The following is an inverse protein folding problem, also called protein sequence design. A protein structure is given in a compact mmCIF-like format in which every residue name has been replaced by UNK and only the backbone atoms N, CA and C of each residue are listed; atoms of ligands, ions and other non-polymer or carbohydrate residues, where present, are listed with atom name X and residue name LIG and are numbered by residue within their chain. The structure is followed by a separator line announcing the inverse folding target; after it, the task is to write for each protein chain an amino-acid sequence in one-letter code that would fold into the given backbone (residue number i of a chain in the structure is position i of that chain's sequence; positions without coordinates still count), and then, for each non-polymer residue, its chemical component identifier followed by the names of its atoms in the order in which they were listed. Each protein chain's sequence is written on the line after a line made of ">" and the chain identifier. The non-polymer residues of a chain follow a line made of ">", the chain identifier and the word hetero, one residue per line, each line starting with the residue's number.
data_IF_895702995589
#
_entry.id   IF_895702995589
#
_cell.length_a   1.000
_cell.length_b   1.000
_cell.length_c   1.000
_cell.angle_alpha   90.00
_cell.angle_beta   90.00
_cell.angle_gamma   90.00
#
_symmetry.space_group_name_H-M   'P 1'
#
loop_
_entity.id
_entity.type
_entity.pdbx_description
1 polymer ?
#
# COMPACT_ATOMS: atom_id res chain seq x y z
N UNK A 1 20.07 -14.85 22.55
CA UNK A 1 19.61 -14.05 23.49
C UNK A 1 19.60 -12.09 22.89
N UNK A 2 20.69 -11.79 22.49
CA UNK A 2 20.82 -10.34 21.71
C UNK A 2 19.12 -9.97 21.11
N UNK A 3 18.26 -10.97 20.18
CA UNK A 3 17.19 -10.04 19.33
C UNK A 3 16.16 -10.05 20.38
N UNK A 4 15.98 -10.39 21.83
CA UNK A 4 15.18 -10.46 22.50
C UNK A 4 15.08 -8.87 22.90
N UNK A 5 16.08 -8.41 23.53
CA UNK A 5 16.47 -6.90 24.34
C UNK A 5 16.22 -5.93 23.02
N UNK A 6 16.85 -6.01 21.97
CA UNK A 6 16.61 -4.98 20.94
C UNK A 6 15.27 -5.21 20.54
N UNK A 7 14.83 -6.60 20.57
CA UNK A 7 13.36 -6.06 20.09
C UNK A 7 12.10 -5.26 21.05
N UNK A 8 12.32 -5.81 22.12
CA UNK A 8 11.73 -5.18 23.29
C UNK A 8 11.88 -3.52 23.48
N UNK A 9 13.14 -3.16 23.11
CA UNK A 9 13.68 -1.41 22.84
C UNK A 9 13.18 -0.85 21.77
N UNK A 10 13.00 -1.73 20.83
CA UNK A 10 12.22 -0.96 19.30
C UNK A 10 10.63 -0.82 19.63
N UNK A 11 9.56 -2.22 20.66
CA UNK A 11 8.83 -1.83 20.94
C UNK A 11 8.60 -0.96 21.54
N UNK A 12 9.34 -0.54 22.65
CA UNK A 12 9.52 0.70 23.49
C UNK A 12 9.52 1.96 22.76
N UNK A 13 9.84 2.38 21.64
CA UNK A 13 10.02 3.06 20.80
C UNK A 13 8.74 3.52 19.81
N UNK A 14 8.22 1.89 19.29
CA UNK A 14 7.01 2.23 18.68
C UNK A 14 5.99 2.60 19.81
N UNK A 15 5.86 2.34 20.92
CA UNK A 15 4.80 2.72 22.20
C UNK A 15 5.00 4.10 22.45
N UNK A 16 6.19 4.90 22.23
CA UNK A 16 6.38 6.08 22.51
C UNK A 16 5.89 7.09 21.64
N UNK A 17 6.34 6.56 20.23
CA UNK A 17 5.60 7.44 18.99
C UNK A 17 4.02 7.25 19.47
N UNK A 18 3.36 6.04 19.56
CA UNK A 18 2.00 6.38 19.38
C UNK A 18 1.29 6.94 20.43
N UNK A 19 2.07 6.90 21.71
CA UNK A 19 1.98 7.18 23.19
C UNK A 19 1.42 8.89 22.41
N UNK A 20 3.07 9.36 22.25
CA UNK A 20 2.81 10.91 21.33
C UNK A 20 2.32 11.59 20.53
N UNK A 21 1.82 10.52 19.41
CA UNK A 21 0.71 11.12 18.46
C UNK A 21 -1.12 11.32 19.31
N UNK A 22 -1.20 9.76 19.67
CA UNK A 22 -2.36 9.80 20.23
C UNK A 22 -2.91 10.77 22.12
N UNK A 23 -1.95 11.35 22.25
CA UNK A 23 -2.05 12.01 23.51
C UNK A 23 -2.10 13.67 22.81
N UNK A 24 -1.81 13.79 21.84
CA UNK A 24 -2.26 14.82 21.01
C UNK A 24 -0.18 15.92 21.11
N UNK A 25 0.53 15.52 21.71
CA UNK A 25 1.52 16.26 22.46
C UNK A 25 2.41 16.57 20.92
N UNK A 26 2.27 16.18 19.66
CA UNK A 26 2.55 16.68 18.47
C UNK A 26 1.86 16.90 17.51
N UNK A 27 2.17 18.25 16.96
CA UNK A 27 1.06 18.80 15.65
C UNK A 27 1.88 18.69 14.86
N UNK A 28 1.38 18.38 13.70
CA UNK A 28 1.88 18.24 12.01
C UNK A 28 2.36 17.07 11.82
N UNK A 29 2.64 15.90 12.57
CA UNK A 29 3.06 14.78 12.51
C UNK A 29 2.12 13.57 12.35
N UNK A 30 2.84 12.85 11.23
CA UNK A 30 2.10 11.27 11.27
C UNK A 30 2.35 10.64 11.27
N UNK A 31 2.81 9.39 11.21
CA UNK A 31 3.39 7.84 11.12
C UNK A 31 2.12 6.82 10.58
N UNK A 32 2.85 6.43 9.28
CA UNK A 32 2.14 5.00 9.41
C UNK A 32 3.23 4.09 8.99
N UNK A 33 2.16 2.79 9.67
CA UNK A 33 3.04 1.89 10.17
C UNK A 33 2.32 0.82 8.70
N UNK A 34 3.25 0.07 8.22
CA UNK A 34 2.20 -0.58 7.29
C UNK A 34 3.47 -1.92 7.77
N UNK A 35 2.34 -3.22 7.76
CA UNK A 35 2.94 -4.48 8.10
C UNK A 35 2.08 -6.25 7.64
N UNK A 36 2.38 -7.19 8.15
CA UNK A 36 1.50 -8.38 7.50
C UNK A 36 0.59 -8.29 8.84
N UNK A 37 -0.42 -9.01 8.93
CA UNK A 37 -1.11 -9.44 10.31
C UNK A 37 -0.50 -10.42 11.23
N UNK A 38 0.75 -10.85 10.87
CA UNK A 38 1.31 -11.48 11.84
C UNK A 38 2.27 -10.57 12.47
N UNK A 39 2.70 -9.49 11.93
CA UNK A 39 3.75 -8.56 12.41
C UNK A 39 3.28 -8.08 13.80
N UNK A 40 1.53 -7.58 13.18
CA UNK A 40 0.85 -7.43 14.41
C UNK A 40 0.61 -7.97 15.77
N UNK A 41 -0.28 -9.08 15.24
CA UNK A 41 -0.73 -10.26 15.99
C UNK A 41 -0.27 -11.26 16.66
N UNK A 42 1.11 -11.71 16.11
CA UNK A 42 1.58 -12.68 16.76
C UNK A 42 1.93 -12.12 18.35
N UNK A 43 1.54 -13.21 19.00
CA UNK A 43 1.62 -13.08 20.38
C UNK A 43 2.98 -13.31 21.26
N UNK A 44 4.16 -13.97 20.17
CA UNK A 44 5.27 -14.07 20.24
C UNK A 44 6.39 -13.25 20.01
N UNK A 45 5.86 -12.71 18.71
CA UNK A 45 6.96 -11.91 17.90
C UNK A 45 6.52 -10.56 17.47
N UNK A 46 5.31 -10.56 17.40
CA UNK A 46 4.18 -9.32 17.04
C UNK A 46 4.24 -8.39 18.22
N UNK A 47 3.84 -7.61 17.47
CA UNK A 47 3.40 -6.12 18.52
C UNK A 47 2.47 -6.71 19.72
N UNK A 48 1.68 -7.53 19.42
CA UNK A 48 0.73 -7.81 20.67
C UNK A 48 1.80 -9.05 21.62
N UNK A 49 2.57 -9.29 21.44
CA UNK A 49 3.89 -9.81 22.51
C UNK A 49 4.29 -8.65 23.31
N UNK A 50 3.83 -7.75 23.16
CA UNK A 50 3.87 -6.75 24.16
C UNK A 50 2.62 -5.83 24.67
N UNK A 51 1.81 -6.04 25.86
CA UNK A 51 1.04 -6.08 26.48
C UNK A 51 0.28 -4.51 25.98
N UNK A 52 1.23 -3.33 26.67
CA UNK A 52 0.94 -2.09 26.32
C UNK A 52 0.35 -1.63 25.00
N UNK A 53 1.39 -2.29 24.12
CA UNK A 53 1.34 -1.94 22.33
C UNK A 53 -0.10 -2.71 21.99
N UNK A 54 -0.46 -3.77 22.55
CA UNK A 54 -1.62 -4.62 22.07
C UNK A 54 -3.01 -3.94 23.14
N UNK A 55 -2.58 -3.38 24.29
CA UNK A 55 -4.23 -2.64 24.58
C UNK A 55 -3.96 -1.38 23.98
N UNK A 56 -2.88 -0.98 22.69
CA UNK A 56 -3.16 0.21 22.05
C UNK A 56 -3.84 0.41 20.89
N UNK A 57 -3.23 -1.12 20.26
CA UNK A 57 -3.57 -1.51 18.97
C UNK A 57 -4.90 -2.51 18.94
N UNK A 58 -5.31 -2.79 19.93
CA UNK A 58 -6.34 -3.87 19.81
C UNK A 58 -7.61 -3.27 19.31
N UNK A 59 -7.88 -4.10 18.06
CA UNK A 59 -9.13 -3.67 16.98
C UNK A 59 -10.30 -3.88 17.71
N UNK A 60 -11.50 -2.66 17.32
CA UNK A 60 -12.88 -2.87 18.28
C UNK A 60 -13.52 -4.33 17.82
N UNK A 61 -13.93 -4.59 19.18
CA UNK A 61 -14.33 -6.00 18.94
C UNK A 61 -15.82 -6.57 18.19
N UNK A 62 -16.14 -5.58 17.95
CA UNK A 62 -17.37 -5.43 17.22
C UNK A 62 -17.00 -5.22 15.56
N UNK A 63 -16.32 -5.05 15.03
CA UNK A 63 -15.47 -4.95 13.68
C UNK A 63 -15.55 -6.47 13.54
N UNK A 64 -15.75 -6.67 12.32
CA UNK A 64 -16.27 -8.22 11.42
C UNK A 64 -17.62 -8.37 11.03
N UNK A 65 -17.52 -9.30 10.63
CA UNK A 65 -19.13 -9.69 9.68
C UNK A 65 -19.28 -8.82 8.94
N UNK A 66 -18.39 -8.05 7.80
CA UNK A 66 -18.66 -6.75 7.08
C UNK A 66 -18.78 -5.54 7.71
N UNK A 67 -18.54 -5.77 8.98
CA UNK A 67 -18.30 -4.19 9.34
C UNK A 67 -16.89 -3.92 9.78
N UNK A 68 -16.56 -2.55 9.00
CA UNK A 68 -15.70 -2.36 9.06
C UNK A 68 -15.42 -0.16 9.92
N UNK A 69 -14.61 -0.71 11.51
CA UNK A 69 -14.22 0.64 11.69
C UNK A 69 -12.68 0.77 11.30
N UNK A 70 -13.27 2.18 10.78
CA UNK A 70 -12.01 3.23 10.39
C UNK A 70 -11.40 4.43 11.15
N UNK A 71 -12.19 3.87 12.21
CA UNK A 71 -11.86 5.00 13.20
C UNK A 71 -10.53 4.59 14.29
N UNK A 72 -10.33 3.37 14.30
CA UNK A 72 -9.43 2.62 15.05
C UNK A 72 -8.19 3.40 14.92
N UNK A 73 -6.97 2.51 15.25
CA UNK A 73 -5.41 2.71 15.10
C UNK A 73 -4.79 1.71 14.12
N UNK A 74 -5.85 0.73 14.18
CA UNK A 74 -5.06 -0.21 12.74
C UNK A 74 -6.14 -0.11 11.81
N UNK A 75 -5.60 -0.14 11.19
CA UNK A 75 -6.61 -0.21 9.41
C UNK A 75 -6.50 -1.82 8.65
N UNK A 76 -7.58 -2.61 8.64
CA UNK A 76 -7.13 -3.70 7.99
C UNK A 76 -7.23 -3.42 6.60
N UNK A 77 -6.46 -3.64 5.21
CA UNK A 77 -6.28 -3.72 4.00
C UNK A 77 -7.64 -4.82 3.63
N UNK A 78 -8.27 -4.58 2.78
CA UNK A 78 -9.08 -5.52 2.20
C UNK A 78 -8.19 -5.75 1.05
N UNK A 79 -8.37 -6.96 -0.04
CA UNK A 79 -7.76 -7.00 -1.23
C UNK A 79 -8.71 -5.99 -2.13
N UNK A 80 -8.10 -5.53 -3.37
CA UNK A 80 -8.92 -4.30 -3.87
C UNK A 80 -10.17 -5.30 -4.87
N UNK A 81 -11.05 -4.79 -4.96
CA UNK A 81 -12.34 -4.92 -5.97
C UNK A 81 -11.43 -4.40 -7.37
N UNK A 82 -12.72 -5.33 -8.32
CA UNK A 82 -12.70 -4.43 -9.86
C UNK A 82 -12.66 -2.66 -9.61
N UNK A 83 -13.51 -2.30 -8.90
CA UNK A 83 -14.31 -1.29 -8.68
C UNK A 83 -13.06 -0.41 -7.97
N UNK A 84 -12.80 -0.88 -6.96
CA UNK A 84 -11.74 -0.48 -6.04
C UNK A 84 -10.29 0.26 -6.94
N UNK A 85 -9.76 -0.92 -7.75
CA UNK A 85 -8.78 -0.82 -8.50
C UNK A 85 -8.73 0.74 -9.54
N UNK A 86 -10.06 0.58 -10.41
CA UNK A 86 -10.37 1.45 -11.38
C UNK A 86 -10.35 3.25 -10.50
N UNK A 87 -11.05 3.13 -9.24
CA UNK A 87 -10.57 4.40 -8.64
C UNK A 87 -9.53 5.21 -8.45
N UNK A 88 -8.69 3.74 -7.77
CA UNK A 88 -7.13 3.84 -7.62
C UNK A 88 -6.47 4.44 -8.88
N UNK A 89 -6.47 4.08 -10.25
CA UNK A 89 -5.95 4.37 -11.52
C UNK A 89 -6.47 6.17 -11.45
N UNK A 90 -7.65 6.09 -11.44
CA UNK A 90 -8.43 8.08 -11.13
C UNK A 90 -7.69 8.43 -10.79
N UNK A 91 -7.24 8.22 -9.49
CA UNK A 91 -6.75 9.34 -7.99
C UNK A 91 -4.82 8.97 -8.68
N UNK A 92 -4.55 8.07 -9.50
CA UNK A 92 -3.20 8.11 -9.99
C UNK A 92 -2.74 9.01 -11.06
N UNK A 93 -3.82 8.86 -11.97
CA UNK A 93 -3.66 9.98 -13.15
C UNK A 93 -3.46 11.15 -12.34
N UNK A 94 -4.64 11.60 -11.62
CA UNK A 94 -5.18 12.98 -11.02
C UNK A 94 -3.92 13.38 -10.18
N UNK A 95 -3.08 12.36 -9.78
CA UNK A 95 -1.79 13.15 -9.05
C UNK A 95 -0.84 12.86 -9.73
N UNK A 96 -0.65 12.21 -11.08
CA UNK A 96 0.01 12.34 -11.91
C UNK A 96 0.02 13.62 -12.64
N UNK A 97 -0.93 14.10 -12.71
CA UNK A 97 -1.49 15.68 -13.14
C UNK A 97 -1.31 16.62 -12.28
N UNK A 98 -0.69 16.13 -10.93
CA UNK A 98 -0.88 17.30 -9.90
C UNK A 98 -1.86 18.23 -9.40
N UNK A 99 -2.82 17.39 -9.82
CA UNK A 99 -4.55 17.66 -9.44
C UNK A 99 -4.56 18.46 -10.40
N UNK A 100 -4.50 18.80 -11.77
CA UNK A 100 -4.59 20.03 -12.53
C UNK A 100 -5.65 18.70 -13.49
N UNK A 101 -6.74 18.31 -14.15
CA UNK A 101 -7.47 17.59 -15.07
C UNK A 101 -6.97 18.25 -16.51
N UNK A 102 -6.72 20.06 -16.64
CA UNK A 102 -6.17 19.56 -18.36
C UNK A 102 -5.07 19.54 -18.15
N UNK A 103 -4.10 18.79 -17.43
CA UNK A 103 -2.90 18.20 -17.71
C UNK A 103 -3.07 16.51 -17.95
N UNK A 104 -4.52 15.80 -17.80
CA UNK A 104 -4.49 14.20 -17.92
C UNK A 104 -4.19 13.96 -19.66
N UNK A 105 -3.13 13.28 -19.20
CA UNK A 105 -2.69 12.57 -20.72
C UNK A 105 -3.51 11.55 -21.23
N UNK A 106 -4.72 11.07 -20.37
CA UNK A 106 -5.05 9.68 -21.13
C UNK A 106 -6.78 10.42 -20.65
N UNK A 107 -7.68 9.74 -21.29
CA UNK A 107 -9.30 10.09 -21.18
C UNK A 107 -9.77 8.88 -20.13
N UNK A 108 -11.09 8.82 -19.83
CA UNK A 108 -11.46 7.88 -18.57
C UNK A 108 -11.27 6.16 -19.14
N UNK A 109 -11.57 6.15 -20.65
CA UNK A 109 -11.95 5.30 -21.57
C UNK A 109 -10.46 4.65 -21.76
N UNK A 110 -9.16 5.26 -21.88
CA UNK A 110 -7.95 4.21 -21.18
C UNK A 110 -7.78 4.11 -20.48
N UNK A 111 -8.04 3.99 -19.13
CA UNK A 111 -8.11 3.60 -17.64
C UNK A 111 -9.33 1.81 -17.95
N UNK A 112 -9.96 1.96 -18.31
CA UNK A 112 -11.05 1.15 -18.38
C UNK A 112 -10.57 -0.38 -20.05
N UNK A 113 -10.08 0.50 -20.32
CA UNK A 113 -8.65 -0.45 -21.50
C UNK A 113 -7.63 -0.75 -21.28
N UNK A 114 -7.25 -0.05 -20.16
CA UNK A 114 -5.86 -0.50 -19.85
C UNK A 114 -6.49 -2.02 -18.91
N UNK A 115 -7.41 -1.82 -17.52
CA UNK A 115 -7.79 -2.46 -16.75
C UNK A 115 -8.54 -4.24 -17.60
N UNK A 116 -9.00 -3.59 -18.86
CA UNK A 116 -9.74 -4.78 -19.27
C UNK A 116 -8.55 -5.70 -19.95
N UNK A 117 -7.17 -5.23 -20.58
CA UNK A 117 -5.97 -5.48 -21.07
C UNK A 117 -5.23 -6.54 -19.75
N UNK A 118 -5.23 -6.02 -18.82
CA UNK A 118 -4.44 -6.06 -17.69
C UNK A 118 -5.74 -7.98 -16.74
N UNK A 119 -6.96 -7.55 -17.09
CA UNK A 119 -7.78 -8.90 -17.08
C UNK A 119 -7.28 -9.89 -17.54
N UNK A 120 -7.40 -9.79 -19.23
CA UNK A 120 -7.03 -10.29 -20.10
C UNK A 120 -5.77 -11.47 -20.10
N UNK A 121 -5.05 -11.02 -19.55
CA UNK A 121 -3.37 -11.07 -19.79
C UNK A 121 -3.00 -12.08 -18.22
N UNK A 122 -3.27 -11.41 -17.10
CA UNK A 122 -2.75 -12.03 -15.51
C UNK A 122 -4.47 -13.14 -15.17
N UNK A 123 -5.60 -12.33 -15.35
CA UNK A 123 -6.75 -12.83 -15.14
C UNK A 123 -7.28 -12.10 -13.86
N UNK A 124 -7.57 -13.19 -12.75
CA UNK A 124 -8.54 -12.45 -11.29
C UNK A 124 -6.82 -12.59 -10.44
N UNK A 125 -5.64 -12.53 -10.97
CA UNK A 125 -4.90 -12.54 -9.81
C UNK A 125 -3.98 -11.04 -10.16
N UNK A 126 -4.45 -10.40 -11.36
CA UNK A 126 -4.49 -8.69 -11.46
C UNK A 126 -4.69 -8.18 -10.22
N UNK A 127 -6.01 -7.98 -9.60
CA UNK A 127 -6.76 -7.45 -8.15
C UNK A 127 -5.38 -8.03 -7.02
N UNK A 128 -5.20 -9.16 -7.13
CA UNK A 128 -4.15 -9.53 -5.79
C UNK A 128 -2.90 -9.09 -5.91
N UNK A 129 -2.48 -8.32 -7.25
CA UNK A 129 -1.20 -7.82 -7.49
C UNK A 129 -1.14 -6.28 -8.15
N UNK A 130 -2.01 -5.45 -6.86
CA UNK A 130 -2.19 -4.00 -7.14
C UNK A 130 -0.80 -2.94 -7.63
N UNK A 131 0.76 -3.72 -7.19
CA UNK A 131 1.32 -2.89 -7.34
C UNK A 131 1.89 -3.01 -8.32
N UNK A 132 1.83 -3.66 -9.42
CA UNK A 132 2.74 -4.72 -10.32
C UNK A 132 1.58 -3.71 -11.40
N UNK A 133 0.34 -3.69 -11.30
CA UNK A 133 -0.71 -2.80 -12.31
C UNK A 133 -0.43 -1.92 -12.06
N UNK A 134 -0.12 -0.61 -10.75
CA UNK A 134 -0.32 0.72 -10.83
C UNK A 134 1.22 1.14 -11.40
N UNK A 135 2.62 0.61 -11.32
CA UNK A 135 3.69 0.28 -11.70
C UNK A 135 3.68 0.75 -13.10
N UNK A 136 3.43 -0.24 -13.93
CA UNK A 136 2.66 -0.02 -15.56
C UNK A 136 2.13 0.70 -15.44
N UNK A 137 0.92 0.96 -14.99
CA UNK A 137 0.03 2.49 -15.13
C UNK A 137 0.90 3.60 -15.42
N UNK A 138 1.44 3.77 -13.90
CA UNK A 138 2.49 5.04 -13.57
C UNK A 138 3.34 5.39 -15.82
N UNK A 139 4.17 3.47 -15.73
CA UNK A 139 5.39 3.93 -16.30
C UNK A 139 4.43 4.24 -17.92
N UNK A 140 3.76 3.95 -18.11
CA UNK A 140 2.64 4.17 -19.06
C UNK A 140 2.53 5.56 -19.06
N UNK A 141 2.00 6.19 -18.52
CA UNK A 141 1.92 7.97 -18.37
C UNK A 141 3.07 8.53 -18.29
N UNK A 142 4.21 8.22 -17.93
CA UNK A 142 5.40 9.26 -17.81
C UNK A 142 5.89 8.72 -19.39
N UNK A 143 5.62 7.53 -20.01
CA UNK A 143 5.78 7.42 -21.73
C UNK A 143 5.59 8.41 -22.60
N UNK A 144 3.61 8.36 -22.14
CA UNK A 144 2.92 9.18 -22.68
C UNK A 144 3.60 11.17 -22.44
N UNK A 145 3.88 11.06 -21.54
CA UNK A 145 4.41 12.58 -21.37
C UNK A 145 5.47 12.92 -22.30
N UNK A 146 6.61 12.10 -22.19
CA UNK A 146 7.41 12.11 -23.30
C UNK A 146 7.73 12.03 -24.51
N UNK A 147 6.42 11.50 -25.06
CA UNK A 147 5.94 10.78 -26.71
C UNK A 147 5.15 11.34 -26.69
N UNK A 148 4.36 12.69 -26.65
CA UNK A 148 3.18 13.10 -26.88
C UNK A 148 2.47 12.42 -28.45
N UNK A 149 3.13 12.53 -29.54
CA UNK A 149 2.47 11.74 -30.45
C UNK A 149 2.38 10.36 -30.51
N UNK A 150 2.48 9.75 -29.35
CA UNK A 150 1.88 7.89 -29.20
C UNK A 150 0.60 8.21 -28.62
N UNK A 151 0.06 7.04 -29.39
CA UNK A 151 -1.35 6.87 -28.91
C UNK A 151 -0.98 5.69 -27.60
N UNK A 152 -2.19 6.45 -26.28
CA UNK A 152 -1.56 5.57 -25.08
C UNK A 152 -2.95 4.05 -25.56
N UNK A 153 -3.66 3.89 -26.35
CA UNK A 153 -3.52 2.41 -27.32
C UNK A 153 -2.89 1.65 -27.45
N UNK A 154 -1.54 2.29 -28.03
CA UNK A 154 -0.67 1.69 -28.79
C UNK A 154 0.36 1.27 -27.77
N UNK A 155 0.39 1.95 -26.26
CA UNK A 155 1.37 1.18 -25.11
C UNK A 155 0.71 0.33 -23.92
N UNK A 156 -1.00 0.22 -24.30
CA UNK A 156 -1.63 -0.84 -23.81
C UNK A 156 -1.23 -2.03 -24.74
N UNK A 157 -1.61 -2.11 -25.76
CA UNK A 157 -1.43 -3.32 -26.17
C UNK A 157 0.21 -3.78 -26.02
N UNK A 158 1.14 -3.25 -25.85
CA UNK A 158 2.27 -3.56 -25.63
C UNK A 158 3.12 -3.78 -24.28
N UNK A 159 1.95 -3.31 -23.46
CA UNK A 159 2.08 -3.67 -21.96
C UNK A 159 1.92 -5.10 -21.44
N UNK A 160 3.20 -5.65 -21.12
CA UNK A 160 3.38 -7.01 -20.10
C UNK A 160 3.67 -7.32 -19.02
N UNK A 161 2.53 -7.50 -18.28
CA UNK A 161 2.63 -7.85 -16.59
C UNK A 161 2.80 -9.29 -16.70
N UNK A 162 4.02 -9.27 -15.95
CA UNK A 162 4.18 -10.30 -15.13
C UNK A 162 3.45 -10.56 -13.96
N UNK A 163 3.15 -11.87 -13.20
CA UNK A 163 2.44 -12.30 -12.27
C UNK A 163 3.58 -12.13 -11.17
N UNK A 164 3.34 -11.41 -10.13
CA UNK A 164 3.88 -11.29 -8.83
C UNK A 164 4.07 -13.25 -8.09
N UNK A 165 4.79 -13.41 -8.39
CA UNK A 165 5.61 -14.60 -7.39
C UNK A 165 5.68 -13.72 -6.40
N UNK A 166 4.85 -13.79 -5.31
CA UNK A 166 4.92 -13.34 -4.22
C UNK A 166 6.42 -14.08 -3.05
N UNK A 167 7.59 -13.19 -3.43
CA UNK A 167 9.02 -13.03 -3.02
C UNK A 167 8.89 -13.57 -1.52
N UNK A 168 8.68 -15.10 -1.26
CA UNK A 168 8.68 -15.03 0.18
C UNK A 168 9.99 -14.88 0.97
N UNK A 169 9.94 -13.76 1.64
CA UNK A 169 10.89 -13.12 2.26
C UNK A 169 12.02 -13.00 1.58
N UNK A 170 12.53 -12.01 0.77
CA UNK A 170 13.48 -11.46 0.39
C UNK A 170 14.25 -10.47 1.77
N UNK A 171 15.33 -11.11 2.58
CA UNK A 171 15.57 -10.24 3.97
C UNK A 171 15.69 -8.95 3.51
N UNK A 172 15.32 -8.39 4.76
CA UNK A 172 15.34 -7.17 4.87
C UNK A 172 16.94 -6.60 5.42
N UNK A 173 17.83 -6.48 5.34
CA UNK A 173 19.13 -6.36 5.08
C UNK A 173 19.42 -5.47 4.39
N UNK A 174 18.83 -4.45 3.48
CA UNK A 174 19.36 -3.31 3.23
C UNK A 174 18.84 -2.24 3.82
N UNK A 175 17.90 -2.21 5.06
CA UNK A 175 17.63 -1.18 6.24
C UNK A 175 18.36 -1.06 7.08
N UNK A 176 19.02 -1.66 7.38
CA UNK A 176 20.10 -1.36 8.48
C UNK A 176 21.50 -0.68 8.47
N UNK A 177 21.37 -0.16 7.52
CA UNK A 177 22.28 0.79 7.30
C UNK A 177 22.35 2.33 6.64
N UNK A 178 21.80 2.80 7.70
CA UNK A 178 21.80 4.22 7.99
C UNK A 178 22.56 4.57 9.05
N UNK A 179 23.53 4.98 8.49
CA UNK A 179 24.63 5.57 9.35
C UNK A 179 24.52 7.25 9.20
N UNK A 180 24.13 7.77 10.24
CA UNK A 180 24.06 9.46 10.63
C UNK A 180 25.44 10.24 10.63
#
# INVERSE_FOLDING_TARGET
>A
MQHSVSRQQNYEQVLRILNDVLQGDVKGLGFYLGGTPEFLMDTRRGLYSYAALQSRLAENPFSGDGRVDFSGPVLRLANLTPEDLHVLLENVRRVFASGDDSKNLIPDEAIEAFMAHCNKHIGDAYFQTPRNSVRAFVQMLSTLEQNPSTAWSDLIARTSLEKDTESAGDGDDELTTFKL
#
